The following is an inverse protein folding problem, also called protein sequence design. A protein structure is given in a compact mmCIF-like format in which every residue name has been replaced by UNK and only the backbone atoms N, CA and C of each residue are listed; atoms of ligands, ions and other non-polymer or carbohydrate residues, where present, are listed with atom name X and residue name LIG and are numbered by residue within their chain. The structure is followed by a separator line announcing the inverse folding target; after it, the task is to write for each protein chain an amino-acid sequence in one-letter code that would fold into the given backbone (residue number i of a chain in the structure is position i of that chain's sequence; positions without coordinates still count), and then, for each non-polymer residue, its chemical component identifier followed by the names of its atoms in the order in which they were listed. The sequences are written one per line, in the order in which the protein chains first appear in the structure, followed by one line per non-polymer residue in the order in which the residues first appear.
data_IF_127595213438
#
_entry.id   IF_127595213438
#
_cell.length_a   1.000
_cell.length_b   1.000
_cell.length_c   1.000
_cell.angle_alpha   90.00
_cell.angle_beta   90.00
_cell.angle_gamma   90.00
#
_symmetry.space_group_name_H-M   'P 1'
#
loop_
_entity.id
_entity.type
_entity.pdbx_description
1 polymer ?
#
# COMPACT_ATOMS: atom_id res chain seq x y z
N UNK A 1 -1.92 -5.23 -2.24
CA UNK A 1 -3.94 -5.71 -2.23
C UNK A 1 -3.95 -7.04 -2.13
N UNK A 2 -4.68 -7.56 -1.34
CA UNK A 2 -5.14 -9.00 -0.88
C UNK A 2 -6.00 -9.56 -2.66
N UNK A 3 -6.37 -11.04 -2.15
CA UNK A 3 -7.24 -11.60 -3.73
C UNK A 3 -8.66 -10.71 -3.18
N UNK A 4 -8.93 -10.71 -1.69
CA UNK A 4 -10.08 -9.67 -1.03
C UNK A 4 -10.44 -8.66 -1.51
N UNK A 5 -9.13 -8.06 -1.29
CA UNK A 5 -9.25 -6.16 -1.99
C UNK A 5 -9.97 -6.58 -3.32
N UNK A 6 -8.69 -6.94 -4.36
CA UNK A 6 -9.30 -7.29 -5.77
C UNK A 6 -10.97 -7.64 -6.37
N UNK A 7 -11.14 -8.34 -5.04
CA UNK A 7 -12.73 -8.85 -5.57
C UNK A 7 -13.31 -7.74 -5.30
N UNK A 8 -13.56 -7.32 -3.93
CA UNK A 8 -14.18 -6.05 -3.24
C UNK A 8 -14.04 -4.41 -4.48
N UNK A 9 -12.89 -4.01 -4.79
CA UNK A 9 -12.87 -3.75 -5.85
C UNK A 9 -13.74 -3.68 -7.35
N UNK A 10 -13.68 -4.96 -7.74
CA UNK A 10 -14.83 -4.93 -8.88
C UNK A 10 -16.17 -5.23 -8.39
N UNK A 11 -16.51 -5.54 -7.49
CA UNK A 11 -17.89 -5.32 -6.82
C UNK A 11 -18.04 -3.61 -6.81
N UNK A 12 -17.05 -2.90 -6.20
CA UNK A 12 -17.50 -0.91 -6.76
C UNK A 12 -17.53 -0.98 -8.02
N UNK A 13 -16.53 -1.16 -8.57
CA UNK A 13 -16.56 -1.01 -9.98
C UNK A 13 -17.96 -1.31 -10.72
N UNK A 14 -18.90 -2.22 -10.29
CA UNK A 14 -20.07 -2.76 -10.78
C UNK A 14 -20.81 -2.38 -10.37
N UNK A 15 -21.10 -1.72 -9.08
CA UNK A 15 -21.62 -0.81 -8.17
C UNK A 15 -21.93 0.80 -9.10
N UNK A 16 -20.80 1.27 -9.60
CA UNK A 16 -20.60 2.21 -10.23
C UNK A 16 -20.67 2.69 -11.80
N UNK A 17 -20.80 1.39 -12.17
CA UNK A 17 -20.66 1.39 -13.74
C UNK A 17 -21.61 1.86 -14.48
N UNK A 18 -23.22 2.10 -13.77
CA UNK A 18 -24.13 2.84 -14.86
C UNK A 18 -23.84 4.46 -14.32
N UNK A 19 -22.84 5.05 -13.69
CA UNK A 19 -23.01 6.80 -13.63
C UNK A 19 -21.41 6.56 -14.50
N UNK A 20 -20.89 6.01 -14.53
CA UNK A 20 -19.38 6.27 -15.01
C UNK A 20 -19.34 5.53 -16.57
N UNK A 21 -19.99 4.43 -16.88
CA UNK A 21 -20.26 3.87 -18.01
C UNK A 21 -18.76 3.35 -18.50
N UNK A 22 -17.48 3.71 -18.96
CA UNK A 22 -16.24 3.37 -19.05
C UNK A 22 -15.15 3.96 -18.02
N UNK A 23 -13.80 3.48 -17.44
CA UNK A 23 -12.98 4.23 -16.90
C UNK A 23 -11.82 3.07 -16.72
N UNK A 24 -10.86 3.36 -16.51
CA UNK A 24 -9.74 2.55 -15.81
C UNK A 24 -8.84 2.88 -14.63
N UNK A 25 -8.92 2.11 -13.83
CA UNK A 25 -8.56 2.29 -12.65
C UNK A 25 -7.67 1.48 -11.98
N UNK A 26 -6.00 2.02 -11.30
CA UNK A 26 -5.33 1.42 -11.03
C UNK A 26 -6.08 0.87 -9.05
N UNK A 27 -5.76 -0.65 -9.01
CA UNK A 27 -5.85 -1.26 -7.59
C UNK A 27 -5.50 -1.65 -7.15
N UNK A 28 -4.59 -0.58 -5.99
CA UNK A 28 -3.18 -0.72 -5.16
C UNK A 28 -3.93 -0.74 -3.79
N UNK A 29 -2.75 -1.13 -2.49
CA UNK A 29 -2.76 -0.62 -1.52
C UNK A 29 -2.71 0.80 -1.39
N UNK A 30 -3.58 1.52 -0.55
CA UNK A 30 -2.75 3.13 -0.08
C UNK A 30 -1.41 3.32 -0.06
N UNK A 31 -1.02 4.36 -1.13
CA UNK A 31 0.30 4.59 -0.70
C UNK A 31 0.82 5.73 0.31
N UNK A 32 1.55 5.96 1.06
CA UNK A 32 1.84 7.38 2.58
C UNK A 32 2.98 7.98 1.63
N UNK A 33 3.48 7.65 0.11
CA UNK A 33 4.28 8.56 -0.15
C UNK A 33 3.35 9.55 -1.31
N UNK A 34 4.93 10.65 -1.28
CA UNK A 34 4.21 11.91 -2.48
C UNK A 34 4.98 11.88 -3.62
N UNK A 35 4.50 12.69 -4.58
CA UNK A 35 5.42 12.49 -5.52
C UNK A 35 7.14 13.21 -5.59
N UNK A 36 6.66 14.25 -4.15
CA UNK A 36 8.39 14.74 -3.77
C UNK A 36 8.87 13.65 -3.49
N UNK A 37 8.68 12.36 -2.63
CA UNK A 37 9.79 11.15 -2.50
C UNK A 37 10.21 10.56 -3.50
N UNK A 38 9.83 10.76 -4.74
CA UNK A 38 9.97 9.98 -5.95
C UNK A 38 11.85 9.42 -5.85
N UNK A 39 12.08 10.42 -5.95
CA UNK A 39 13.44 10.51 -5.99
C UNK A 39 14.86 10.13 -5.01
N UNK A 40 14.25 10.45 -3.82
CA UNK A 40 14.71 9.79 -2.72
C UNK A 40 14.40 8.43 -2.69
N UNK A 41 13.05 7.71 -3.11
CA UNK A 41 12.86 6.62 -3.24
C UNK A 41 13.29 5.54 -4.30
N UNK A 42 13.46 6.05 -5.10
CA UNK A 42 14.87 5.30 -5.91
C UNK A 42 16.36 5.47 -5.40
N UNK A 43 16.55 6.59 -4.69
CA UNK A 43 18.02 6.47 -3.97
C UNK A 43 18.30 5.66 -2.88
N UNK A 44 17.18 5.76 -1.78
CA UNK A 44 17.22 5.22 -0.74
C UNK A 44 16.09 4.82 0.01
N UNK A 45 15.29 3.89 -0.53
CA UNK A 45 14.06 3.34 -0.19
C UNK A 45 13.83 3.08 1.53
N UNK A 46 14.82 2.62 2.04
CA UNK A 46 15.14 2.45 3.06
C UNK A 46 14.59 3.46 4.56
N UNK A 47 15.35 4.85 4.03
CA UNK A 47 15.26 5.85 4.48
C UNK A 47 14.21 6.86 4.50
N UNK A 48 13.30 6.36 3.51
CA UNK A 48 12.40 7.01 3.22
C UNK A 48 10.60 6.07 3.86
N UNK A 49 11.10 4.97 3.96
CA UNK A 49 10.13 3.91 4.17
C UNK A 49 10.64 4.41 5.85
N UNK A 50 11.55 4.58 6.15
CA UNK A 50 11.85 4.76 8.18
C UNK A 50 11.28 6.37 8.47
N UNK A 51 11.15 6.76 7.43
CA UNK A 51 10.25 8.69 7.81
C UNK A 51 9.00 8.25 8.13
N UNK A 52 8.26 7.44 7.23
CA UNK A 52 6.88 6.92 7.33
C UNK A 52 6.22 5.98 8.58
N UNK A 53 7.27 4.88 8.31
CA UNK A 53 6.78 3.58 9.48
C UNK A 53 8.07 3.17 10.40
N UNK A 54 8.94 4.19 11.38
CA UNK A 54 9.98 3.93 12.12
C UNK A 54 10.04 2.77 12.59
N UNK A 55 8.92 2.27 13.41
CA UNK A 55 9.18 0.14 13.41
C UNK A 55 9.75 -0.30 12.72
N UNK A 56 9.33 -0.22 10.99
CA UNK A 56 9.56 -1.20 10.20
C UNK A 56 10.79 -1.60 10.46
N UNK A 57 12.10 -0.77 10.00
CA UNK A 57 13.39 -1.59 10.39
C UNK A 57 13.66 -2.66 12.02
N UNK A 58 13.00 -1.97 12.81
CA UNK A 58 13.53 -3.11 13.70
C UNK A 58 12.59 -4.42 13.26
N UNK A 59 11.39 -4.44 13.00
CA UNK A 59 10.34 -5.85 12.71
C UNK A 59 11.19 -6.31 11.95
N UNK A 60 11.32 -5.43 10.42
CA UNK A 60 11.91 -6.47 9.54
C UNK A 60 12.97 -7.18 9.95
N UNK A 61 13.96 -6.77 11.04
CA UNK A 61 15.64 -7.08 11.39
C UNK A 61 15.29 -7.89 12.45
N UNK A 62 14.20 -8.36 12.91
CA UNK A 62 13.47 -9.50 13.69
C UNK A 62 13.51 -10.57 12.95
N UNK A 63 12.83 -10.45 11.90
CA UNK A 63 12.78 -11.52 10.91
C UNK A 63 14.12 -11.84 10.06
N UNK A 64 14.89 -11.54 10.14
CA UNK A 64 16.11 -11.68 9.20
C UNK A 64 15.89 -10.97 7.72
N UNK A 65 14.96 -9.79 7.57
CA UNK A 65 14.75 -9.53 6.43
C UNK A 65 15.29 -7.73 6.46
N UNK A 66 15.37 -7.75 5.15
CA UNK A 66 15.82 -6.43 4.28
C UNK A 66 14.80 -5.80 3.55
N UNK A 67 14.46 -4.57 3.60
CA UNK A 67 14.14 -3.58 2.27
C UNK A 67 14.69 -3.71 1.19
N UNK A 68 14.27 -3.62 0.02
CA UNK A 68 14.75 -3.46 -1.29
C UNK A 68 15.33 -1.77 -0.90
N UNK A 69 16.90 -1.13 -1.74
CA UNK A 69 17.58 -0.71 -1.28
C UNK A 69 17.24 1.00 -2.70
N UNK A 70 15.90 0.36 -3.55
CA UNK A 70 15.08 1.28 -4.03
C UNK A 70 13.70 0.74 -4.33
N UNK A 71 12.83 1.56 -4.74
CA UNK A 71 11.45 1.47 -5.38
C UNK A 71 11.37 2.45 -6.39
N UNK A 72 11.26 1.71 -7.42
CA UNK A 72 10.81 2.50 -9.16
C UNK A 72 9.99 2.91 -9.35
N UNK A 73 8.88 2.12 -8.22
CA UNK A 73 7.02 2.41 -9.24
C UNK A 73 6.65 2.82 -7.92
N UNK A 74 5.61 3.14 -7.49
CA UNK A 74 4.66 3.67 -6.48
C UNK A 74 3.19 3.93 -7.31
N UNK A 75 2.42 3.12 -7.19
CA UNK A 75 0.92 3.05 -7.68
C UNK A 75 0.21 3.62 -7.02
N UNK A 76 -0.34 4.86 -7.79
CA UNK A 76 -1.50 5.66 -6.73
C UNK A 76 -3.06 5.56 -7.04
N UNK A 77 -3.90 4.92 -6.46
CA UNK A 77 -5.13 4.74 -6.00
C UNK A 77 -6.27 5.46 -5.88
N UNK A 78 -5.75 6.74 -5.75
CA UNK A 78 -6.16 8.19 -5.58
C UNK A 78 -7.70 8.09 -6.49
N UNK A 79 -7.49 7.64 -8.09
CA UNK A 79 -8.85 7.69 -8.70
C UNK A 79 -9.89 6.34 -8.26
N UNK A 80 -9.24 5.34 -7.65
CA UNK A 80 -10.20 4.55 -7.11
C UNK A 80 -10.89 4.80 -6.21
N UNK A 81 -10.19 5.48 -5.40
CA UNK A 81 -10.72 5.71 -3.64
C UNK A 81 -11.90 7.01 -4.32
N UNK A 82 -11.40 7.50 -4.87
CA UNK A 82 -12.26 8.99 -5.11
C UNK A 82 -13.31 9.11 -6.09
N UNK A 83 -13.96 7.86 -7.84
CA UNK A 83 -14.93 7.43 -8.71
C UNK A 83 -15.53 6.32 -7.72
N UNK A 84 -14.71 5.41 -7.11
CA UNK A 84 -15.35 4.14 -6.79
C UNK A 84 -15.39 3.98 -5.40
N UNK A 85 -15.32 4.69 -4.83
CA UNK A 85 -15.37 4.91 -2.69
C UNK A 85 -14.80 3.60 -2.43
N UNK A 86 -13.65 3.19 -3.26
CA UNK A 86 -12.83 1.91 -2.81
C UNK A 86 -11.51 2.34 -2.26
N UNK A 87 -11.36 1.72 -1.46
CA UNK A 87 -9.91 1.68 -0.48
C UNK A 87 -9.48 -0.03 -0.71
N UNK A 88 -8.38 -0.22 -0.35
CA UNK A 88 -7.77 -1.56 -0.49
C UNK A 88 -7.55 -1.61 1.31
N UNK A 89 -8.46 -2.49 1.77
CA UNK A 89 -8.44 -2.60 3.24
C UNK A 89 -6.70 -2.99 3.93
N UNK A 90 -6.46 -3.67 3.09
CA UNK A 90 -4.72 -4.19 3.42
C UNK A 90 -4.18 -3.18 2.59
N UNK A 91 -2.94 -2.78 3.80
CA UNK A 91 -1.94 -1.81 3.77
C UNK A 91 -0.73 -2.28 4.76
N UNK A 92 0.74 -1.76 3.93
CA UNK A 92 2.05 -1.65 4.71
C UNK A 92 1.82 -1.69 6.39
N UNK A 93 1.25 -0.70 6.56
CA UNK A 93 1.02 -0.61 8.22
C UNK A 93 -0.35 -1.57 9.11
N UNK A 94 -0.51 -2.43 8.32
CA UNK A 94 -1.66 -3.33 8.49
C UNK A 94 -1.09 -4.55 8.60
N UNK A 95 0.34 -5.05 7.74
CA UNK A 95 1.15 -5.72 8.07
C UNK A 95 2.13 -5.81 8.88
N UNK A 96 2.45 -4.53 9.49
CA UNK A 96 3.43 -4.26 9.98
C UNK A 96 2.71 -4.30 11.51
N UNK A 97 1.93 -4.13 11.63
CA UNK A 97 1.15 -4.53 12.83
C UNK A 97 0.64 -5.52 13.25
N UNK A 98 0.25 -6.94 12.05
CA UNK A 98 0.31 -8.49 12.04
C UNK A 98 1.77 -8.54 12.66
N UNK A 99 2.51 -8.20 11.89
CA UNK A 99 4.09 -8.56 12.64
C UNK A 99 4.59 -8.20 13.73
N UNK A 100 4.30 -7.28 14.73
CA UNK A 100 4.23 -6.80 15.65
C UNK A 100 3.43 -8.00 16.50
N UNK A 101 2.03 -7.68 16.52
CA UNK A 101 1.20 -8.64 16.84
C UNK A 101 1.75 -10.75 16.96
N UNK A 102 2.01 -11.02 16.11
CA UNK A 102 2.96 -11.87 16.26
C UNK A 102 3.89 -12.31 17.60
N UNK A 103 4.26 -11.32 17.78
CA UNK A 103 5.52 -11.14 18.66
C UNK A 103 5.01 -10.89 19.57
N UNK A 104 4.01 -10.16 20.38
CA UNK A 104 3.10 -9.95 21.17
C UNK A 104 2.26 -11.27 22.18
N UNK A 105 2.01 -12.41 21.05
CA UNK A 105 1.75 -14.14 21.43
C UNK A 105 2.61 -14.95 21.53
N UNK A 106 4.19 -14.24 21.41
CA UNK A 106 5.10 -15.70 21.87
C UNK A 106 5.63 -15.48 23.13
#
# INVERSE_FOLDING_TARGET
LTVEDAAEAHVAALEKAPQLGFDIFIVSAPTPFRPDDCEALIADAPSVVAGYFPEFPALYARKGWTMFSSIDRVYDASRARDRLGFVCKTSFAAVLAGLEAEEGAA
#
